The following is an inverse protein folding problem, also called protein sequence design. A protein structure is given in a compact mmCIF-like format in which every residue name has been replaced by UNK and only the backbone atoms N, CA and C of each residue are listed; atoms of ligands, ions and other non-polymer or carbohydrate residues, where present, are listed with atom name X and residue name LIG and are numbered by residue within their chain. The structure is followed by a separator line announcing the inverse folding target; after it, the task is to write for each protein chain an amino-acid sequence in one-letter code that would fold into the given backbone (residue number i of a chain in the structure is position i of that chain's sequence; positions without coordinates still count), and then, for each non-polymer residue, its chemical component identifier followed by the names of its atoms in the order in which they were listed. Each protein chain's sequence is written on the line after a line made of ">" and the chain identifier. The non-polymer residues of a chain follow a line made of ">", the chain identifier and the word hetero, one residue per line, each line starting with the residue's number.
data_IF_231075040079
#
_entry.id   IF_231075040079
#
_cell.length_a   1.000
_cell.length_b   1.000
_cell.length_c   1.000
_cell.angle_alpha   90.00
_cell.angle_beta   90.00
_cell.angle_gamma   90.00
#
_symmetry.space_group_name_H-M   'P 1'
#
loop_
_entity.id
_entity.type
_entity.pdbx_description
1 polymer ?
#
# COMPACT_ATOMS: atom_id res chain seq x y z
N UNK A 1 -28.01 9.55 1.06
CA UNK A 1 -27.84 8.89 1.54
C UNK A 1 -26.12 9.35 2.41
N UNK A 2 -26.04 9.35 3.48
CA UNK A 2 -25.07 10.05 4.20
C UNK A 2 -23.65 8.81 4.45
N UNK A 3 -22.61 9.32 3.81
CA UNK A 3 -21.04 8.29 3.70
C UNK A 3 -20.99 8.24 4.66
N UNK A 4 -21.00 8.60 5.84
CA UNK A 4 -20.45 8.60 7.03
C UNK A 4 -21.00 7.62 8.22
N UNK A 5 -22.73 7.67 7.64
CA UNK A 5 -23.54 6.63 8.29
C UNK A 5 -23.23 5.02 7.70
N UNK A 6 -22.69 4.96 6.16
CA UNK A 6 -22.32 3.88 5.83
C UNK A 6 -20.87 3.26 6.64
N UNK A 7 -20.25 4.28 6.28
CA UNK A 7 -19.15 3.66 7.17
C UNK A 7 -19.00 3.07 8.43
N UNK A 8 -19.80 4.17 9.60
CA UNK A 8 -20.35 3.75 10.83
C UNK A 8 -20.66 2.69 10.61
N UNK A 9 -21.90 2.30 9.96
CA UNK A 9 -22.14 0.94 10.59
C UNK A 9 -21.48 0.00 9.23
N UNK A 10 -20.78 -0.34 9.16
CA UNK A 10 -19.82 -0.87 8.64
C UNK A 10 -20.06 -1.42 7.09
N UNK A 11 -20.98 -0.89 6.23
CA UNK A 11 -21.38 -1.38 5.14
C UNK A 11 -20.81 -1.08 3.80
N UNK A 12 -19.60 0.04 4.50
CA UNK A 12 -18.23 0.27 3.23
C UNK A 12 -17.04 -0.47 4.42
N UNK A 13 -16.31 -1.27 3.28
CA UNK A 13 -14.93 -2.12 4.16
C UNK A 13 -13.61 -1.08 3.50
N UNK A 14 -13.54 -0.48 4.39
CA UNK A 14 -12.15 0.73 4.05
C UNK A 14 -10.96 -0.06 3.57
N UNK A 15 -10.90 -1.71 4.53
CA UNK A 15 -9.61 -2.62 5.05
C UNK A 15 -9.70 -3.68 4.31
N UNK A 16 -10.46 -3.85 2.76
CA UNK A 16 -10.03 -5.24 2.26
C UNK A 16 -9.12 -5.43 1.95
N UNK A 17 -7.86 -4.88 2.07
CA UNK A 17 -6.57 -5.45 2.01
C UNK A 17 -6.03 -5.37 3.88
N UNK A 18 -5.91 -6.22 4.67
CA UNK A 18 -5.27 -6.56 5.65
C UNK A 18 -4.13 -5.31 6.21
N UNK A 19 -4.80 -4.89 6.94
CA UNK A 19 -3.58 -3.84 7.38
C UNK A 19 -2.69 -5.12 8.50
N UNK A 20 -1.36 -4.92 7.57
CA UNK A 20 -0.46 -5.33 8.44
C UNK A 20 0.39 -4.67 9.10
N UNK A 21 0.66 -4.99 10.31
CA UNK A 21 1.12 -4.25 11.57
C UNK A 21 2.80 -3.53 11.04
N UNK A 22 2.75 -2.15 11.29
CA UNK A 22 3.91 -1.47 11.37
C UNK A 22 5.42 -2.58 11.02
N UNK A 23 5.06 -3.00 12.39
CA UNK A 23 6.54 -3.68 12.72
C UNK A 23 6.76 -4.90 12.13
N UNK A 24 5.67 -5.80 12.17
CA UNK A 24 5.76 -6.85 11.38
C UNK A 24 6.45 -6.17 9.51
N UNK A 25 5.85 -5.85 9.38
CA UNK A 25 6.04 -5.48 7.67
C UNK A 25 7.76 -4.55 7.89
N UNK A 26 7.95 -3.88 8.71
CA UNK A 26 9.38 -3.85 9.03
C UNK A 26 10.42 -4.75 8.86
N UNK A 27 9.94 -6.08 9.87
CA UNK A 27 10.52 -7.30 9.82
C UNK A 27 10.44 -7.89 8.38
N UNK A 28 9.87 -7.95 7.88
CA UNK A 28 9.45 -8.82 6.84
C UNK A 28 10.57 -7.96 5.36
N UNK A 29 10.57 -6.65 5.54
CA UNK A 29 11.49 -5.34 4.91
C UNK A 29 12.96 -5.94 4.86
N UNK A 30 13.28 -6.30 6.41
CA UNK A 30 14.92 -6.40 6.52
C UNK A 30 14.76 -7.64 6.33
N UNK A 31 13.82 -8.65 6.72
CA UNK A 31 14.16 -9.98 6.15
C UNK A 31 14.83 -10.01 4.28
N UNK A 32 13.94 -9.16 3.81
CA UNK A 32 14.01 -9.63 2.20
C UNK A 32 15.18 -9.00 1.57
N UNK A 33 15.54 -7.44 2.55
CA UNK A 33 16.74 -6.63 2.05
C UNK A 33 18.26 -7.67 2.36
N UNK A 34 18.32 -8.87 3.53
CA UNK A 34 19.00 -9.37 4.09
C UNK A 34 19.36 -10.33 2.55
N UNK A 35 18.11 -10.95 2.34
CA UNK A 35 18.05 -12.04 1.62
C UNK A 35 19.03 -11.38 -0.12
N UNK A 36 18.20 -10.46 -0.31
CA UNK A 36 18.90 -9.63 -1.46
C UNK A 36 20.13 -9.68 -2.10
N UNK A 37 20.46 -9.34 -0.62
CA UNK A 37 22.46 -8.90 -0.04
C UNK A 37 22.78 -10.10 -0.19
N UNK A 38 22.48 -10.94 -0.03
CA UNK A 38 22.95 -12.50 0.44
C UNK A 38 22.87 -13.31 -1.38
N UNK A 39 21.67 -13.01 -1.85
CA UNK A 39 21.58 -13.45 -3.57
C UNK A 39 22.67 -12.59 -4.48
N UNK A 40 23.03 -11.11 -4.19
CA UNK A 40 23.28 -10.60 -4.71
C UNK A 40 25.28 -10.78 -4.75
N UNK A 41 25.59 -10.84 -3.61
CA UNK A 41 27.02 -11.81 -3.24
C UNK A 41 27.18 -13.16 -3.95
N UNK A 42 26.01 -13.67 -4.34
CA UNK A 42 26.61 -14.72 -5.11
C UNK A 42 26.23 -15.36 -6.32
N UNK A 43 25.54 -14.09 -6.67
CA UNK A 43 25.22 -13.91 -8.20
C UNK A 43 26.71 -13.70 -8.79
N UNK A 44 26.72 -14.19 -10.69
CA UNK A 44 27.71 -13.78 -11.47
C UNK A 44 27.18 -12.95 -12.27
N UNK A 45 28.07 -12.13 -13.00
CA UNK A 45 27.69 -10.41 -13.72
C UNK A 45 26.26 -10.84 -14.60
N UNK A 46 26.19 -11.74 -15.44
CA UNK A 46 25.08 -11.97 -16.43
C UNK A 46 23.42 -12.33 -15.84
N UNK A 47 23.78 -13.14 -14.76
CA UNK A 47 22.49 -13.08 -13.86
C UNK A 47 22.28 -12.21 -12.28
N UNK A 48 23.32 -11.92 -12.13
CA UNK A 48 23.62 -10.23 -10.72
C UNK A 48 22.27 -9.31 -11.57
N UNK A 49 22.77 -9.29 -13.41
CA UNK A 49 22.25 -7.16 -13.95
C UNK A 49 20.91 -8.07 -14.07
N UNK A 50 20.29 -8.91 -14.27
CA UNK A 50 18.99 -9.89 -14.49
C UNK A 50 18.04 -9.79 -12.92
N UNK A 51 18.90 -9.89 -12.02
CA UNK A 51 18.66 -9.63 -10.88
C UNK A 51 18.23 -8.50 -10.49
N UNK A 52 19.25 -7.58 -10.69
CA UNK A 52 18.54 -6.02 -10.15
C UNK A 52 17.55 -5.44 -10.92
N UNK A 53 17.25 -5.78 -12.42
CA UNK A 53 16.33 -5.14 -12.88
C UNK A 53 14.68 -5.85 -12.92
N UNK A 54 15.33 -7.32 -12.52
CA UNK A 54 13.96 -7.95 -11.44
C UNK A 54 13.19 -6.88 -10.55
N UNK A 55 14.53 -6.84 -9.24
CA UNK A 55 14.00 -5.46 -7.98
C UNK A 55 13.18 -4.39 -8.33
N UNK A 56 14.24 -3.51 -9.47
CA UNK A 56 13.92 -2.49 -10.07
C UNK A 56 12.12 -2.63 -10.16
N UNK A 57 12.12 -3.21 -11.18
CA UNK A 57 11.16 -3.69 -11.26
C UNK A 57 9.64 -3.88 -10.80
N UNK A 58 10.42 -4.40 -9.84
CA UNK A 58 9.33 -5.21 -8.60
C UNK A 58 9.03 -4.23 -7.47
N UNK A 59 9.92 -3.41 -7.83
CA UNK A 59 10.12 -1.58 -6.65
C UNK A 59 9.28 -0.95 -7.42
N UNK A 60 9.13 -1.02 -8.55
CA UNK A 60 8.26 0.12 -9.86
C UNK A 60 6.51 -0.36 -9.35
N UNK A 61 6.87 -1.10 -9.34
CA UNK A 61 5.15 -2.12 -9.19
C UNK A 61 4.38 -1.95 -7.72
N UNK A 62 5.40 -2.27 -6.57
CA UNK A 62 5.19 -2.06 -5.67
C UNK A 62 4.90 -0.60 -5.18
N UNK A 63 5.24 0.71 -6.04
CA UNK A 63 5.52 1.99 -5.52
C UNK A 63 4.03 2.43 -6.10
N UNK A 64 3.47 1.43 -7.72
CA UNK A 64 2.44 1.83 -8.39
C UNK A 64 1.18 1.50 -7.06
N UNK A 65 1.39 0.25 -6.86
CA UNK A 65 -0.02 -0.05 -6.33
C UNK A 65 -0.04 0.59 -4.72
N UNK A 66 0.88 1.02 -4.31
CA UNK A 66 1.13 1.85 -3.03
C UNK A 66 0.01 3.67 -3.39
N UNK A 67 0.69 4.02 -4.45
CA UNK A 67 0.00 4.88 -5.31
C UNK A 67 -1.17 4.80 -5.16
N UNK A 68 -2.29 3.66 -6.11
CA UNK A 68 -3.55 3.49 -5.99
C UNK A 68 -4.02 3.39 -4.58
N UNK A 69 -3.36 3.30 -3.60
CA UNK A 69 -4.06 2.50 -2.48
C UNK A 69 -3.74 4.13 -1.52
N UNK A 70 -2.95 4.74 -1.81
CA UNK A 70 -2.94 6.25 -1.16
C UNK A 70 -4.09 6.98 -1.55
N UNK A 71 -4.18 6.72 -3.36
CA UNK A 71 -5.04 8.06 -3.59
C UNK A 71 -6.57 7.28 -3.21
N UNK A 72 -6.69 6.15 -3.46
CA UNK A 72 -8.33 5.61 -2.55
C UNK A 72 -8.67 5.92 -1.73
N UNK A 73 -7.53 5.87 -0.27
CA UNK A 73 -7.72 6.40 1.34
C UNK A 73 -7.69 7.79 1.16
N UNK A 74 -7.23 8.67 -0.01
CA UNK A 74 -7.59 10.42 0.20
C UNK A 74 -8.95 10.84 -0.61
N UNK A 75 -9.40 9.63 -1.92
CA UNK A 75 -10.50 9.77 -2.23
C UNK A 75 -11.73 9.52 -1.12
N UNK A 76 -11.82 8.41 -0.15
CA UNK A 76 -12.32 8.35 1.09
C UNK A 76 -12.74 9.29 1.80
N UNK A 77 -11.44 9.95 2.28
CA UNK A 77 -11.25 11.16 3.26
C UNK A 77 -11.69 12.48 2.55
N UNK A 78 -11.97 12.54 1.65
CA UNK A 78 -12.40 14.09 1.31
C UNK A 78 -13.92 13.82 1.37
N UNK A 79 -14.37 12.42 0.78
CA UNK A 79 -15.71 12.12 0.79
C UNK A 79 -16.54 12.20 2.10
N UNK A 80 -15.78 11.60 3.33
CA UNK A 80 -16.44 11.92 4.55
C UNK A 80 -16.09 13.45 5.50
N UNK A 81 -15.52 14.16 4.23
CA UNK A 81 -15.12 15.36 4.42
C UNK A 81 -16.31 16.33 4.17
N UNK A 82 -16.57 16.01 2.49
CA UNK A 82 -17.75 16.89 2.32
C UNK A 82 -19.26 16.07 2.63
N UNK A 83 -19.09 14.85 3.27
CA UNK A 83 -20.55 14.19 4.39
C UNK A 83 -20.54 14.90 5.74
N UNK A 84 -19.49 15.59 5.71
CA UNK A 84 -19.37 16.14 7.22
C UNK A 84 -19.74 17.55 7.21
N UNK A 85 -19.07 18.28 5.77
CA UNK A 85 -19.53 19.67 5.98
C UNK A 85 -20.86 19.92 4.73
N UNK A 86 -21.09 19.30 4.20
CA UNK A 86 -22.26 19.50 2.81
C UNK A 86 -23.47 19.09 2.99
N UNK A 87 -23.87 18.00 4.61
CA UNK A 87 -25.33 17.25 4.88
C UNK A 87 -25.66 18.33 5.45
N UNK A 88 -25.41 19.75 6.13
CA UNK A 88 -26.28 20.84 6.43
C UNK A 88 -27.17 21.51 5.34
N UNK A 89 -28.18 21.18 4.79
CA UNK A 89 -29.04 21.43 4.53
C UNK A 89 -29.93 20.76 4.62
N UNK A 90 -30.81 21.04 5.96
CA UNK A 90 -32.11 21.07 6.38
C UNK A 90 -32.33 19.58 6.44
#
# INVERSE_FOLDING_TARGET
>A
MRYLEQFFYGNMDPQARESIHPEAMRKVQRTLSDLEKWLLEQLEEPQRDRFLAYTDAWSELNARCDLDSFVCGFRMGARLILDTFMTEEE
#
